data_IF_357402111069
#
_entry.id   IF_357402111069
#
_cell.length_a   1.000
_cell.length_b   1.000
_cell.length_c   1.000
_cell.angle_alpha   90.00
_cell.angle_beta   90.00
_cell.angle_gamma   90.00
#
_symmetry.space_group_name_H-M   'P 1'
#
loop_
_entity.id
_entity.type
_entity.pdbx_description
1 polymer ?
#
# COMPACT_ATOMS: atom_id res chain seq x y z
N UNK A 1 -10.80 2.02 61.58
CA UNK A 1 -11.73 0.02 60.86
C UNK A 1 -12.73 0.71 60.25
N UNK A 2 -12.79 0.47 59.07
CA UNK A 2 -11.80 -0.09 58.05
C UNK A 2 -12.82 -0.04 56.64
N UNK A 3 -11.78 0.42 55.68
CA UNK A 3 -12.50 0.85 54.66
C UNK A 3 -12.77 -0.14 53.41
N UNK A 4 -14.21 -0.88 53.21
CA UNK A 4 -14.22 -1.50 52.24
C UNK A 4 -14.09 -1.33 50.99
N UNK A 5 -12.77 -1.24 50.17
CA UNK A 5 -12.40 -1.33 48.95
C UNK A 5 -12.88 -2.53 48.36
N UNK A 6 -14.37 -2.16 47.68
CA UNK A 6 -14.45 -3.56 46.78
C UNK A 6 -13.63 -3.78 45.34
N UNK A 7 -13.04 -4.65 45.14
CA UNK A 7 -12.05 -5.09 44.29
C UNK A 7 -12.83 -5.41 43.40
N UNK A 8 -13.34 -4.84 42.24
CA UNK A 8 -14.09 -4.73 40.73
C UNK A 8 -13.56 -5.97 39.99
N UNK A 9 -13.48 -6.87 40.63
CA UNK A 9 -13.17 -8.34 39.81
C UNK A 9 -13.15 -8.12 38.43
N UNK A 10 -11.96 -8.72 37.50
CA UNK A 10 -12.06 -8.27 36.40
C UNK A 10 -12.34 -10.08 36.16
N UNK A 11 -13.43 -9.95 35.53
CA UNK A 11 -13.76 -11.81 35.03
C UNK A 11 -13.32 -12.15 33.48
N UNK A 12 -12.25 -12.13 34.17
CA UNK A 12 -11.61 -13.35 32.81
C UNK A 12 -12.13 -14.17 32.55
N UNK A 13 -12.94 -14.09 30.66
CA UNK A 13 -13.88 -14.72 29.99
C UNK A 13 -12.72 -16.32 30.05
N UNK A 14 -13.84 -17.38 30.37
CA UNK A 14 -13.88 -18.57 31.06
C UNK A 14 -12.88 -19.09 29.46
N UNK A 15 -12.10 -19.25 29.57
CA UNK A 15 -11.19 -20.35 28.61
C UNK A 15 -11.78 -21.49 28.87
N UNK A 16 -12.53 -21.99 27.40
CA UNK A 16 -13.19 -23.15 27.20
C UNK A 16 -11.79 -23.61 27.20
N UNK A 17 -11.81 -24.88 27.90
CA UNK A 17 -10.69 -25.89 27.58
C UNK A 17 -11.02 -26.61 26.50
N UNK A 18 -11.00 -26.44 24.85
CA UNK A 18 -11.13 -27.46 24.00
C UNK A 18 -9.95 -28.42 24.67
N UNK A 19 -10.39 -29.94 23.76
CA UNK A 19 -9.41 -30.74 23.86
C UNK A 19 -8.22 -31.26 23.99
N UNK A 20 -7.40 -32.22 24.76
CA UNK A 20 -6.01 -31.99 24.81
C UNK A 20 -5.30 -32.43 23.29
N UNK A 21 -4.24 -31.96 22.85
CA UNK A 21 -3.86 -31.39 21.93
C UNK A 21 -2.53 -31.09 21.79
N UNK A 22 -1.50 -30.45 22.48
CA UNK A 22 -0.01 -29.76 22.15
C UNK A 22 -0.09 -28.43 22.07
N UNK A 23 -0.50 -27.93 23.00
CA UNK A 23 0.06 -26.52 23.20
C UNK A 23 0.80 -26.45 24.48
N UNK A 24 1.91 -26.63 23.88
CA UNK A 24 2.95 -26.33 24.77
C UNK A 24 3.03 -24.54 24.33
N UNK A 25 3.03 -24.14 25.59
CA UNK A 25 3.60 -22.61 25.78
C UNK A 25 4.71 -22.44 24.85
N UNK A 26 4.37 -21.66 23.72
CA UNK A 26 5.15 -20.72 23.18
C UNK A 26 5.84 -20.17 24.02
N UNK A 27 6.51 -20.58 24.41
CA UNK A 27 8.07 -20.34 24.97
C UNK A 27 8.50 -18.74 24.06
N UNK A 28 7.52 -18.07 24.28
CA UNK A 28 8.47 -16.85 23.51
C UNK A 28 9.76 -16.41 23.47
N UNK A 29 10.71 -17.33 22.69
CA UNK A 29 11.94 -17.11 22.48
C UNK A 29 12.30 -15.71 22.81
N UNK A 30 12.81 -14.93 23.93
CA UNK A 30 13.40 -13.34 24.12
C UNK A 30 14.09 -13.89 23.40
N UNK A 31 14.46 -13.69 21.99
CA UNK A 31 15.32 -13.45 20.48
C UNK A 31 16.05 -11.87 21.02
N UNK A 32 17.02 -12.08 21.67
CA UNK A 32 17.60 -11.00 22.18
C UNK A 32 17.22 -9.56 20.83
N UNK A 33 16.33 -9.16 20.85
CA UNK A 33 15.65 -7.89 19.22
C UNK A 33 17.38 -6.82 19.96
N UNK A 34 18.22 -7.72 18.70
CA UNK A 34 19.13 -6.73 17.71
C UNK A 34 18.18 -6.61 16.80
N UNK A 35 17.02 -6.13 16.92
CA UNK A 35 16.02 -5.72 16.20
C UNK A 35 15.96 -5.14 14.52
N UNK A 36 17.11 -4.63 14.39
CA UNK A 36 17.65 -4.10 13.47
C UNK A 36 19.61 -4.43 12.82
N UNK A 37 19.88 -4.64 11.80
CA UNK A 37 21.54 -4.50 11.77
C UNK A 37 21.38 -2.79 11.82
N UNK A 38 22.55 -2.13 12.41
CA UNK A 38 22.84 -1.11 12.93
C UNK A 38 22.65 -0.42 11.17
N UNK A 39 22.00 0.88 11.17
CA UNK A 39 21.99 1.86 9.78
C UNK A 39 23.18 2.24 9.42
N UNK A 40 23.65 2.23 8.21
CA UNK A 40 24.87 2.49 7.70
C UNK A 40 24.76 3.96 7.47
N UNK A 41 25.21 4.65 8.36
CA UNK A 41 25.28 6.66 8.63
C UNK A 41 26.33 6.80 7.95
N UNK A 42 26.48 7.30 7.09
CA UNK A 42 27.94 8.03 6.17
C UNK A 42 28.28 9.54 7.61
N UNK A 43 27.32 10.20 7.71
CA UNK A 43 27.31 11.33 8.01
C UNK A 43 28.18 11.66 9.45
N UNK A 44 29.45 11.65 10.07
CA UNK A 44 29.58 11.75 11.72
C UNK A 44 28.97 12.37 12.77
N UNK A 45 28.42 13.39 12.24
CA UNK A 45 27.77 14.17 13.26
C UNK A 45 26.25 13.45 13.29
N UNK A 46 25.76 12.09 12.46
CA UNK A 46 24.36 12.15 13.08
C UNK A 46 25.13 10.53 13.55
N UNK A 47 26.55 9.97 13.30
CA UNK A 47 26.73 8.81 13.98
C UNK A 47 27.09 9.02 15.18
N UNK A 48 27.56 10.05 15.74
CA UNK A 48 27.86 10.61 16.84
C UNK A 48 26.87 11.24 17.78
N UNK A 49 25.44 11.72 17.51
CA UNK A 49 24.04 11.54 18.26
C UNK A 49 23.54 9.98 18.02
N UNK A 50 24.02 9.27 17.21
CA UNK A 50 23.06 8.18 17.02
C UNK A 50 23.25 7.03 18.34
N UNK A 51 22.23 6.69 18.94
CA UNK A 51 22.32 5.45 20.18
C UNK A 51 21.42 4.12 19.37
N UNK A 52 22.32 3.63 19.59
CA UNK A 52 21.76 1.91 19.06
C UNK A 52 21.00 0.92 19.87
N UNK A 53 20.84 1.98 21.32
CA UNK A 53 19.66 1.06 22.16
C UNK A 53 18.67 1.64 22.33
N UNK A 54 18.47 2.76 20.98
CA UNK A 54 16.96 3.72 21.16
C UNK A 54 16.63 3.22 19.83
N UNK A 55 15.34 3.55 19.59
CA UNK A 55 14.39 3.26 18.24
C UNK A 55 14.63 4.40 17.52
N UNK A 56 14.96 4.00 16.36
CA UNK A 56 15.14 4.71 15.15
C UNK A 56 14.43 6.17 15.08
N UNK A 57 13.49 6.56 15.69
CA UNK A 57 12.44 7.09 15.76
C UNK A 57 12.61 8.39 16.92
N UNK A 58 13.11 7.62 17.91
CA UNK A 58 14.04 8.39 19.02
C UNK A 58 14.85 9.53 18.45
N UNK A 59 16.07 8.44 17.92
CA UNK A 59 17.36 8.97 17.41
C UNK A 59 16.83 10.37 16.71
N UNK A 60 15.94 10.07 15.83
CA UNK A 60 15.79 10.95 14.73
C UNK A 60 15.31 12.01 15.30
N UNK A 61 14.19 11.45 16.23
CA UNK A 61 13.42 12.85 17.40
C UNK A 61 14.57 13.82 18.29
N UNK A 62 15.83 13.28 18.30
CA UNK A 62 17.32 14.10 19.19
C UNK A 62 17.46 14.73 18.00
N UNK A 63 17.89 14.07 16.58
CA UNK A 63 18.05 15.19 15.69
C UNK A 63 17.61 17.01 14.68
N UNK A 64 16.25 16.53 16.00
CA UNK A 64 15.15 17.68 15.12
C UNK A 64 14.08 16.49 14.23
N UNK A 65 14.60 15.65 13.79
CA UNK A 65 14.03 15.50 12.71
C UNK A 65 12.72 14.13 12.87
N UNK A 66 11.71 14.34 11.91
CA UNK A 66 10.34 13.53 12.32
C UNK A 66 10.67 12.22 11.35
N UNK A 67 10.43 11.18 11.83
CA UNK A 67 10.64 9.69 11.06
C UNK A 67 9.29 9.63 10.49
N UNK A 68 8.05 10.13 10.60
CA UNK A 68 7.34 9.74 9.59
C UNK A 68 6.58 11.25 8.35
N UNK A 69 7.36 11.12 7.42
CA UNK A 69 7.16 12.34 6.42
C UNK A 69 5.99 12.41 6.56
N UNK A 70 5.08 11.39 5.84
CA UNK A 70 3.65 11.61 5.77
C UNK A 70 2.83 11.77 6.58
N UNK A 71 2.75 12.01 7.79
CA UNK A 71 1.93 12.10 8.74
C UNK A 71 1.29 13.56 8.84
N UNK A 72 2.60 14.41 8.43
CA UNK A 72 1.91 15.64 8.72
C UNK A 72 1.14 15.96 7.02
N UNK A 73 1.07 15.45 6.34
CA UNK A 73 0.07 15.37 5.26
C UNK A 73 -1.30 15.24 5.53
N UNK A 74 -1.62 14.09 6.25
CA UNK A 74 -2.56 13.37 6.59
C UNK A 74 -3.60 13.90 7.61
N UNK A 75 -2.94 15.29 7.98
CA UNK A 75 -3.82 15.84 8.93
C UNK A 75 -4.01 17.37 8.81
N UNK A 76 -5.17 17.62 8.08
CA UNK A 76 -5.22 19.13 7.87
C UNK A 76 -5.10 20.27 9.01
N UNK A 77 -3.77 21.13 8.91
CA UNK A 77 -2.98 21.47 9.58
C UNK A 77 -3.89 22.16 10.85
N UNK A 78 -3.79 21.35 11.77
CA UNK A 78 -3.79 22.42 12.98
C UNK A 78 -2.82 23.10 13.46
N UNK A 79 -3.34 24.07 12.32
CA UNK A 79 -2.55 25.82 12.86
C UNK A 79 -2.95 26.33 13.90
N UNK A 80 -2.71 26.10 15.23
CA UNK A 80 -2.81 26.33 16.33
C UNK A 80 -1.81 25.88 17.19
N UNK A 81 -0.71 26.55 18.31
CA UNK A 81 0.10 26.01 19.10
C UNK A 81 1.54 25.91 18.73
N UNK A 82 2.53 26.86 17.81
CA UNK A 82 3.82 27.34 18.07
C UNK A 82 3.60 28.18 19.56
N UNK A 83 4.57 27.92 20.79
CA UNK A 83 4.56 28.74 22.06
C UNK A 83 5.42 29.90 21.41
N UNK A 84 4.86 31.06 22.00
CA UNK A 84 5.08 32.57 21.84
C UNK A 84 6.61 32.27 22.65
N UNK A 85 7.51 32.48 22.05
CA UNK A 85 9.34 32.97 23.08
C UNK A 85 9.51 33.49 22.00
N UNK A 86 9.99 34.69 22.96
CA UNK A 86 11.15 35.84 22.23
C UNK A 86 10.88 36.85 21.03
N UNK A 87 10.78 38.22 21.76
CA UNK A 87 11.49 39.22 21.65
C UNK A 87 10.17 40.31 20.78
N UNK A 88 9.98 41.27 21.46
CA UNK A 88 9.23 42.46 21.22
C UNK A 88 10.58 43.33 20.90
N UNK A 89 11.29 44.02 19.30
CA UNK A 89 11.44 45.30 19.16
C UNK A 89 11.81 45.89 17.79
N UNK A 90 11.65 47.46 17.76
CA UNK A 90 11.60 47.79 16.07
C UNK A 90 10.24 47.49 15.71
N UNK A 91 9.57 48.51 15.69
CA UNK A 91 8.92 50.19 15.10
C UNK A 91 9.01 50.55 13.84
N UNK A 92 7.88 50.37 13.65
CA UNK A 92 7.26 51.81 12.50
C UNK A 92 8.09 51.76 10.51
N UNK A 93 7.01 51.30 9.30
CA UNK A 93 6.00 52.48 9.29
C UNK A 93 5.27 51.26 8.40
N UNK A 94 3.85 52.32 8.20
CA UNK A 94 2.93 52.24 7.12
C UNK A 94 3.85 52.61 5.66
N UNK A 95 3.44 51.76 4.55
CA UNK A 95 3.24 52.23 3.72
C UNK A 95 2.36 51.35 2.73
N UNK A 96 0.75 51.07 2.44
CA UNK A 96 -0.03 50.58 1.63
C UNK A 96 0.55 50.01 0.54
N UNK A 97 0.85 49.31 -0.07
CA UNK A 97 1.20 49.02 -1.67
C UNK A 97 0.14 47.59 -1.53
N UNK A 98 -0.51 47.48 -2.75
CA UNK A 98 -1.34 46.68 -2.85
C UNK A 98 -0.47 45.94 -4.11
N UNK A 99 0.72 44.74 -3.29
CA UNK A 99 1.00 43.97 -4.21
C UNK A 99 0.61 42.76 -4.15
N UNK A 100 -0.24 42.59 -5.68
CA UNK A 100 -0.87 41.50 -6.11
C UNK A 100 0.01 40.92 -5.90
N UNK A 101 -0.01 39.60 -5.21
CA UNK A 101 0.85 38.16 -4.66
C UNK A 101 0.57 37.68 -5.96
N UNK A 102 1.68 37.97 -6.96
CA UNK A 102 1.53 36.43 -8.17
C UNK A 102 1.96 35.63 -7.06
N UNK A 103 1.27 34.42 -7.78
CA UNK A 103 1.30 33.09 -7.21
C UNK A 103 3.23 32.86 -7.92
N UNK A 104 4.51 32.77 -6.89
CA UNK A 104 5.59 32.61 -7.43
C UNK A 104 5.41 31.32 -8.14
N UNK A 105 5.48 31.33 -9.53
CA UNK A 105 5.77 30.31 -10.26
C UNK A 105 7.44 30.17 -10.36
N UNK A 106 7.92 29.13 -9.20
CA UNK A 106 9.10 28.94 -8.83
C UNK A 106 9.47 27.71 -9.67
N UNK A 107 8.61 27.03 -10.73
CA UNK A 107 8.89 25.63 -11.02
C UNK A 107 8.18 25.74 -12.13
N UNK A 108 8.93 26.47 -13.52
CA UNK A 108 9.17 25.76 -14.93
C UNK A 108 9.67 24.22 -15.04
N UNK A 109 8.43 23.01 -14.89
CA UNK A 109 8.48 22.14 -14.79
C UNK A 109 9.18 21.88 -16.42
N UNK A 110 10.29 21.70 -16.81
CA UNK A 110 10.65 21.13 -18.56
C UNK A 110 9.72 19.64 -18.57
N UNK A 111 9.13 19.80 -19.75
CA UNK A 111 8.51 19.08 -20.59
C UNK A 111 9.25 17.61 -20.61
N UNK A 112 9.42 16.38 -19.31
CA UNK A 112 9.83 15.54 -19.25
C UNK A 112 9.48 14.46 -20.10
N UNK A 113 9.47 14.45 -21.39
CA UNK A 113 9.24 13.69 -21.76
C UNK A 113 10.35 12.42 -22.75
N UNK A 114 11.16 12.77 -21.88
CA UNK A 114 12.04 11.76 -21.87
C UNK A 114 11.90 10.40 -20.82
N UNK A 115 10.98 9.67 -21.16
CA UNK A 115 10.99 8.66 -20.66
C UNK A 115 11.68 7.66 -20.07
N UNK A 116 12.26 7.13 -19.33
CA UNK A 116 13.68 6.70 -18.89
C UNK A 116 13.84 5.39 -19.87
N UNK A 117 14.82 5.33 -20.58
CA UNK A 117 15.03 4.03 -21.29
C UNK A 117 13.64 2.86 -21.10
N UNK A 118 12.80 2.15 -21.68
CA UNK A 118 12.23 1.06 -21.34
C UNK A 118 12.60 0.41 -20.27
N UNK A 119 12.15 0.65 -18.94
CA UNK A 119 12.96 -0.65 -17.85
C UNK A 119 12.81 -1.77 -18.55
N UNK A 120 13.43 -2.83 -18.21
CA UNK A 120 13.54 -4.32 -18.70
C UNK A 120 11.62 -4.88 -18.25
N UNK A 121 10.96 -4.36 -17.24
CA UNK A 121 9.65 -4.44 -16.85
C UNK A 121 8.87 -4.12 -18.19
N UNK A 122 9.11 -2.70 -19.10
CA UNK A 122 8.57 -2.54 -20.00
C UNK A 122 8.74 -3.32 -21.28
N UNK A 123 9.61 -3.61 -21.51
CA UNK A 123 9.80 -4.81 -22.58
C UNK A 123 9.20 -5.75 -22.30
N UNK A 124 8.76 -6.52 -21.27
CA UNK A 124 8.15 -8.05 -21.19
C UNK A 124 6.71 -7.85 -21.18
N UNK A 125 6.13 -8.46 -22.09
CA UNK A 125 4.79 -8.21 -22.49
C UNK A 125 3.68 -7.94 -21.44
N UNK A 126 2.87 -7.39 -21.45
CA UNK A 126 2.59 -7.17 -20.24
C UNK A 126 1.26 -8.41 -19.27
N UNK A 127 1.55 -9.70 -20.14
CA UNK A 127 1.02 -10.84 -19.89
C UNK A 127 1.40 -11.67 -20.77
N UNK A 128 1.87 -13.04 -19.67
CA UNK A 128 2.55 -14.04 -20.51
C UNK A 128 2.06 -14.79 -21.29
N UNK A 129 2.51 -15.74 -22.20
CA UNK A 129 1.92 -16.57 -23.61
C UNK A 129 1.20 -17.52 -22.47
N UNK A 130 1.65 -17.95 -22.39
CA UNK A 130 0.65 -19.06 -20.87
C UNK A 130 -0.30 -18.51 -20.46
N UNK A 131 0.17 -17.30 -19.77
CA UNK A 131 -1.26 -16.70 -18.94
C UNK A 131 -2.84 -16.40 -20.25
N UNK A 132 -2.06 -15.94 -21.47
CA UNK A 132 -3.28 -15.65 -22.25
C UNK A 132 -3.86 -16.80 -22.60
N UNK A 133 -3.21 -18.25 -22.58
CA UNK A 133 -3.83 -19.45 -22.88
C UNK A 133 -4.48 -19.97 -21.91
N UNK A 134 -4.48 -19.91 -20.91
CA UNK A 134 -5.21 -20.07 -19.37
C UNK A 134 -6.52 -19.31 -19.29
N UNK A 135 -5.95 -17.85 -19.58
CA UNK A 135 -7.51 -16.81 -19.75
C UNK A 135 -8.59 -16.87 -20.85
N UNK A 136 -7.97 -17.65 -21.82
CA UNK A 136 -8.84 -18.09 -23.31
C UNK A 136 -9.39 -18.89 -22.72
N UNK A 137 -8.52 -19.95 -22.10
CA UNK A 137 -9.29 -21.96 -21.66
C UNK A 137 -11.15 -20.72 -20.86
N UNK A 138 -10.58 -20.17 -19.84
CA UNK A 138 -11.51 -19.87 -18.85
C UNK A 138 -12.42 -19.16 -19.23
N UNK A 139 -12.59 -18.41 -19.96
CA UNK A 139 -13.34 -17.36 -20.49
C UNK A 139 -13.85 -18.00 -21.50
N UNK A 140 -13.59 -19.14 -21.94
CA UNK A 140 -14.55 -19.83 -23.50
C UNK A 140 -15.30 -20.60 -22.68
N UNK A 141 -15.04 -21.27 -21.33
CA UNK A 141 -16.08 -21.76 -20.62
C UNK A 141 -17.25 -21.09 -19.67
N UNK A 142 -17.08 -20.16 -19.59
CA UNK A 142 -17.85 -19.36 -18.14
C UNK A 142 -17.63 -17.99 -19.06
N UNK A 143 -17.42 -17.66 -19.87
CA UNK A 143 -17.54 -16.49 -20.32
C UNK A 143 -16.80 -15.27 -19.96
N UNK A 144 -17.20 -14.15 -20.02
CA UNK A 144 -16.69 -13.43 -19.46
C UNK A 144 -17.61 -12.74 -18.79
N UNK A 145 -17.74 -12.48 -17.31
CA UNK A 145 -18.93 -11.65 -16.83
C UNK A 145 -18.94 -10.26 -17.51
N UNK A 146 -20.07 -10.20 -18.12
CA UNK A 146 -20.52 -8.80 -18.78
C UNK A 146 -21.27 -8.09 -18.76
N UNK A 147 -21.89 -8.52 -17.45
CA UNK A 147 -23.02 -8.04 -16.60
C UNK A 147 -22.25 -6.57 -16.01
N UNK A 148 -22.94 -5.55 -16.30
CA UNK A 148 -22.49 -4.07 -15.31
C UNK A 148 -22.78 -4.16 -13.36
N UNK A 149 -23.70 -5.32 -13.16
CA UNK A 149 -23.74 -5.86 -11.86
C UNK A 149 -22.62 -6.32 -11.64
N UNK A 150 -21.50 -5.67 -10.64
CA UNK A 150 -20.74 -6.13 -10.46
C UNK A 150 -21.33 -7.86 -9.20
N UNK A 151 -22.19 -8.21 -8.68
CA UNK A 151 -22.62 -9.28 -8.42
C UNK A 151 -22.78 -10.68 -9.23
N UNK A 152 -23.09 -10.15 -10.36
CA UNK A 152 -22.70 -11.54 -11.56
C UNK A 152 -21.66 -11.97 -11.86
N UNK A 153 -20.84 -10.77 -12.22
CA UNK A 153 -19.55 -10.71 -12.48
C UNK A 153 -18.79 -12.15 -11.06
N UNK A 154 -19.01 -11.49 -10.61
CA UNK A 154 -18.67 -12.05 -8.93
C UNK A 154 -18.73 -13.58 -9.03
N UNK A 155 -20.05 -14.18 -9.34
CA UNK A 155 -20.26 -15.47 -9.33
C UNK A 155 -19.72 -16.32 -10.54
N UNK A 156 -19.64 -15.35 -11.40
CA UNK A 156 -19.15 -16.15 -12.64
C UNK A 156 -17.46 -16.66 -12.39
N UNK A 157 -16.52 -15.32 -11.85
CA UNK A 157 -15.22 -15.76 -11.24
C UNK A 157 -15.26 -16.43 -10.61
N UNK A 158 -16.46 -16.56 -9.30
CA UNK A 158 -16.98 -18.02 -8.23
C UNK A 158 -16.63 -19.21 -8.84
N UNK A 159 -17.49 -19.55 -9.89
CA UNK A 159 -17.64 -20.54 -10.31
C UNK A 159 -16.05 -21.21 -11.32
N UNK A 160 -15.69 -20.18 -11.72
CA UNK A 160 -14.38 -20.64 -12.28
C UNK A 160 -13.25 -20.62 -11.18
N UNK A 161 -13.31 -20.47 -10.19
CA UNK A 161 -12.28 -20.47 -9.15
C UNK A 161 -12.48 -21.53 -8.87
N UNK A 162 -13.57 -22.25 -8.57
CA UNK A 162 -14.19 -23.78 -8.29
C UNK A 162 -13.93 -24.65 -9.19
N UNK A 163 -13.44 -24.13 -10.41
CA UNK A 163 -13.49 -25.80 -11.27
C UNK A 163 -12.17 -25.76 -11.42
N UNK A 164 -11.88 -26.96 -10.39
CA UNK A 164 -10.19 -27.42 -10.34
C UNK A 164 -9.93 -27.98 -11.57
N UNK A 165 -10.97 -28.33 -13.17
CA UNK A 165 -10.37 -28.90 -14.53
C UNK A 165 -9.84 -27.71 -15.46
N UNK A 166 -10.22 -26.69 -15.26
CA UNK A 166 -9.48 -25.78 -15.87
C UNK A 166 -9.00 -24.55 -15.65
N UNK A 167 -9.35 -24.71 -14.16
CA UNK A 167 -8.32 -23.66 -12.76
C UNK A 167 -6.90 -25.09 -12.26
N UNK A 168 -6.18 -25.03 -13.01
CA UNK A 168 -5.51 -26.30 -12.61
C UNK A 168 -4.54 -25.49 -11.34
N UNK A 169 -4.17 -24.42 -12.16
CA UNK A 169 -3.38 -23.45 -10.66
C UNK A 169 -4.03 -22.97 -9.48
N UNK A 170 -5.40 -23.58 -9.31
CA UNK A 170 -6.09 -23.25 -8.33
C UNK A 170 -6.24 -21.61 -7.92
N UNK A 171 -6.42 -20.74 -8.84
CA UNK A 171 -6.13 -19.18 -8.54
C UNK A 171 -7.15 -18.51 -8.21
N UNK A 172 -7.66 -18.12 -6.66
CA UNK A 172 -8.10 -17.12 -6.20
C UNK A 172 -9.00 -16.53 -7.26
N UNK A 173 -10.29 -16.39 -7.24
CA UNK A 173 -11.48 -15.75 -7.56
C UNK A 173 -11.02 -13.93 -8.08
N UNK A 174 -10.00 -13.18 -6.96
CA UNK A 174 -9.77 -12.09 -7.09
C UNK A 174 -8.38 -11.69 -8.01
N UNK A 175 -7.76 -13.35 -8.03
CA UNK A 175 -6.70 -13.34 -9.00
C UNK A 175 -6.99 -13.61 -10.32
N UNK A 176 -7.99 -14.03 -10.67
CA UNK A 176 -8.65 -14.27 -11.69
C UNK A 176 -9.29 -13.20 -12.35
N UNK A 177 -10.24 -12.61 -11.65
CA UNK A 177 -10.66 -11.18 -11.99
C UNK A 177 -9.31 -10.23 -12.20
N UNK A 178 -8.60 -9.96 -11.98
CA UNK A 178 -7.22 -9.13 -12.01
C UNK A 178 -6.31 -9.54 -13.72
N UNK A 179 -6.60 -10.92 -13.42
CA UNK A 179 -5.46 -11.61 -14.84
C UNK A 179 -6.83 -11.24 -16.21
N UNK A 180 -7.74 -11.66 -15.86
CA UNK A 180 -9.15 -11.43 -16.95
C UNK A 180 -9.20 -9.88 -17.52
N UNK A 181 -9.10 -9.04 -16.97
CA UNK A 181 -9.23 -7.76 -16.46
C UNK A 181 -7.53 -7.13 -17.31
N UNK A 182 -6.36 -7.73 -16.85
CA UNK A 182 -5.69 -7.58 -17.93
C UNK A 182 -5.36 -7.57 -18.97
N UNK A 183 -5.82 -9.37 -19.42
CA UNK A 183 -6.11 -9.46 -20.83
C UNK A 183 -6.87 -8.89 -21.75
N UNK A 184 -7.95 -8.34 -21.39
CA UNK A 184 -9.04 -7.34 -21.65
C UNK A 184 -8.66 -6.00 -22.38
N UNK A 185 -7.43 -5.72 -21.39
CA UNK A 185 -6.98 -4.24 -21.69
C UNK A 185 -5.47 -4.43 -22.84
N UNK A 186 -5.52 -5.44 -23.49
CA UNK A 186 -4.59 -5.91 -24.05
C UNK A 186 -4.77 -4.93 -25.75
N UNK A 187 -4.02 -4.84 -26.32
CA UNK A 187 -3.87 -4.40 -28.05
C UNK A 187 -3.71 -5.81 -28.53
N UNK A 188 -4.64 -5.58 -29.89
CA UNK A 188 -4.07 -6.64 -30.69
C UNK A 188 -3.17 -7.24 -31.18
N UNK A 189 -1.83 -6.34 -30.96
CA UNK A 189 -0.39 -6.13 -31.46
C UNK A 189 0.10 -7.16 -30.19
N UNK A 190 -0.47 -7.17 -29.38
CA UNK A 190 0.01 -8.11 -27.51
C UNK A 190 -0.10 -9.20 -27.75
N UNK A 191 -0.85 -9.62 -28.49
CA UNK A 191 -1.89 -10.82 -28.57
C UNK A 191 -0.63 -12.10 -28.96
N UNK A 192 -0.37 -12.30 -28.54
CA UNK A 192 0.25 -14.14 -29.43
C UNK A 192 -0.08 -15.26 -29.73
N UNK A 193 -1.72 -15.30 -29.01
CA UNK A 193 -2.31 -16.80 -28.92
C UNK A 193 -3.93 -16.21 -29.95
N UNK A 194 -4.10 -17.33 -30.55
CA UNK A 194 -5.27 -17.22 -31.33
C UNK A 194 -6.75 -17.04 -30.22
N UNK A 195 -7.29 -15.83 -30.65
CA UNK A 195 -8.60 -15.30 -29.92
C UNK A 195 -9.74 -15.69 -30.69
N UNK A 196 -10.90 -16.42 -30.11
CA UNK A 196 -12.31 -16.59 -30.40
C UNK A 196 -12.94 -15.28 -30.92
N UNK A 197 -13.21 -15.40 -32.10
CA UNK A 197 -14.37 -13.88 -32.32
C UNK A 197 -15.04 -13.44 -31.61
N UNK A 198 -15.54 -14.08 -31.14
CA UNK A 198 -16.70 -13.87 -29.66
C UNK A 198 -15.63 -12.83 -28.90
N UNK A 199 -14.80 -13.66 -28.56
CA UNK A 199 -13.92 -12.82 -26.99
C UNK A 199 -13.58 -11.51 -27.99
N UNK A 200 -12.79 -11.34 -28.68
CA UNK A 200 -12.41 -10.54 -29.48
C UNK A 200 -13.46 -9.34 -30.03
N UNK A 201 -14.77 -9.63 -30.16
CA UNK A 201 -15.95 -8.99 -30.13
C UNK A 201 -15.88 -8.34 -28.77
N UNK A 202 -15.43 -8.71 -27.63
CA UNK A 202 -15.97 -7.91 -26.41
C UNK A 202 -14.98 -7.28 -26.21
N UNK A 203 -13.59 -7.87 -26.43
CA UNK A 203 -12.22 -6.51 -26.19
C UNK A 203 -12.67 -5.44 -27.15
N UNK A 204 -13.37 -5.38 -27.92
CA UNK A 204 -13.80 -4.13 -28.99
C UNK A 204 -14.92 -3.44 -28.57
N UNK A 205 -15.54 -4.06 -27.48
CA UNK A 205 -17.10 -3.45 -26.51
C UNK A 205 -16.86 -2.22 -25.66
N UNK A 206 -15.33 -2.10 -25.07
CA UNK A 206 -15.32 -1.13 -24.74
C UNK A 206 -14.59 0.06 -25.58
#
# INVERSE_FOLDING_TARGET
>A
RESERKRKMVRHGRNRKRRAGRIGRTKLKNRNYSKFKPPQITDEVVRSNWDPTKTASVNMANLGLQSNLNDSVVKPASFASFPPTSTSDSKTTTTADSNKVSAIELFNIPESDVIPAQTKRLRMLPVSVEDQQFIIKCIHKYGVGSSEDDDENDETFQKMACDIKVNDMQHTKNKLKKMVARFMLLEESQLRVEVSDEIKALMKKK
#
